data_IF_541778098408
#
_entry.id   IF_541778098408
#
_cell.length_a   1.000
_cell.length_b   1.000
_cell.length_c   1.000
_cell.angle_alpha   90.00
_cell.angle_beta   90.00
_cell.angle_gamma   90.00
#
_symmetry.space_group_name_H-M   'P 1'
#
loop_
_entity.id
_entity.type
_entity.pdbx_description
1 polymer ?
#
# COMPACT_ATOMS: atom_id res chain seq x y z
N UNK A 1 -8.16 2.52 -4.76
CA UNK A 1 -7.32 1.79 -4.10
C UNK A 1 -7.02 1.15 -4.75
N UNK A 2 -6.02 0.38 -4.89
CA UNK A 2 -5.79 -1.04 -5.68
C UNK A 2 -6.41 -2.02 -5.16
N UNK A 3 -6.42 -2.82 -5.91
CA UNK A 3 -6.99 -4.05 -5.30
C UNK A 3 -6.46 -4.71 -4.65
N UNK A 4 -6.36 -5.40 -3.11
CA UNK A 4 -5.42 -5.46 -2.22
C UNK A 4 -4.74 -6.89 -2.88
N UNK A 5 -5.15 -7.90 -3.76
CA UNK A 5 -4.83 -8.56 -4.52
C UNK A 5 -3.15 -8.28 -5.38
N UNK A 6 -3.35 -6.87 -5.81
CA UNK A 6 -2.17 -6.43 -6.26
C UNK A 6 -1.19 -6.01 -5.33
N UNK A 7 -1.24 -5.89 -3.77
CA UNK A 7 -0.05 -5.93 -3.39
C UNK A 7 0.34 -7.00 -2.52
N UNK A 8 -0.70 -7.97 -2.77
CA UNK A 8 0.17 -9.30 -2.07
C UNK A 8 0.62 -9.55 -3.37
N UNK A 9 0.64 -9.90 -4.76
CA UNK A 9 1.21 -10.06 -5.70
C UNK A 9 2.96 -9.29 -5.85
N UNK A 10 2.78 -7.93 -5.62
CA UNK A 10 3.98 -7.62 -5.12
C UNK A 10 4.86 -7.98 -4.41
N UNK A 11 3.85 -8.00 -3.17
CA UNK A 11 5.14 -8.77 -1.88
C UNK A 11 5.62 -10.20 -2.21
N UNK A 12 4.61 -11.07 -2.51
CA UNK A 12 4.80 -12.10 -2.90
C UNK A 12 6.38 -12.17 -4.17
N UNK A 13 6.33 -10.97 -5.00
CA UNK A 13 7.23 -10.87 -6.04
C UNK A 13 8.85 -10.48 -5.51
N UNK A 14 8.50 -9.54 -4.52
CA UNK A 14 9.60 -8.83 -3.99
C UNK A 14 10.07 -9.37 -2.37
N UNK A 15 9.49 -10.03 -1.68
CA UNK A 15 9.79 -10.52 -0.43
C UNK A 15 9.28 -12.08 0.04
N UNK A 16 9.04 -12.93 -1.41
CA UNK A 16 8.31 -14.11 -1.35
C UNK A 16 7.88 -14.51 -0.22
N UNK A 17 7.12 -13.44 -0.16
CA UNK A 17 5.76 -13.21 1.01
C UNK A 17 4.55 -12.73 0.28
N UNK A 18 3.31 -13.20 1.12
CA UNK A 18 2.16 -12.01 0.43
C UNK A 18 2.05 -11.08 1.53
N UNK A 19 2.64 -10.96 2.80
CA UNK A 19 2.38 -10.24 3.88
C UNK A 19 1.35 -9.46 4.00
N UNK A 20 0.37 -10.39 3.96
CA UNK A 20 -1.25 -10.48 4.03
C UNK A 20 -1.41 -9.26 5.45
N UNK A 21 -0.79 -9.75 6.65
CA UNK A 21 -0.90 -9.16 7.91
C UNK A 21 -0.97 -7.58 7.45
N UNK A 22 0.80 -7.59 7.00
CA UNK A 22 0.96 -6.00 6.94
C UNK A 22 -0.09 -5.37 6.03
N UNK A 23 -0.34 -5.49 5.02
CA UNK A 23 -1.24 -4.52 3.87
C UNK A 23 -2.46 -4.60 5.07
N UNK A 24 -3.18 -4.95 5.66
CA UNK A 24 -4.14 -5.44 6.37
C UNK A 24 -4.33 -3.92 7.67
N UNK A 25 -3.18 -4.02 8.22
CA UNK A 25 -3.00 -3.04 9.12
C UNK A 25 -2.90 -1.75 8.78
N UNK A 26 -2.06 -1.79 7.40
CA UNK A 26 -1.49 -0.70 6.84
C UNK A 26 -3.02 0.29 6.23
N UNK A 27 -3.71 -0.58 5.97
CA UNK A 27 -5.27 -0.31 5.19
C UNK A 27 -6.56 -0.35 6.34
N UNK A 28 -6.13 -0.96 7.67
CA UNK A 28 -7.24 -0.80 8.82
C UNK A 28 -7.70 0.92 9.02
N UNK A 29 -7.49 1.79 8.59
CA UNK A 29 -7.62 3.19 8.79
C UNK A 29 -9.01 2.87 8.13
N UNK A 30 -9.01 2.98 6.57
CA UNK A 30 -9.77 2.63 5.81
C UNK A 30 -11.52 2.36 6.51
N UNK A 31 -11.75 1.34 7.57
CA UNK A 31 -13.04 1.02 8.25
C UNK A 31 -13.74 2.23 8.75
N UNK A 32 -12.64 3.78 9.45
CA UNK A 32 -12.95 4.57 9.84
C UNK A 32 -13.39 5.69 9.22
N UNK A 33 -11.85 5.94 8.12
CA UNK A 33 -11.63 7.17 7.33
C UNK A 33 -12.26 6.96 6.19
N UNK A 34 -12.57 5.89 5.64
CA UNK A 34 -12.92 5.83 4.29
C UNK A 34 -11.52 6.11 3.36
N UNK A 35 -11.91 6.93 2.08
CA UNK A 35 -10.59 7.14 1.05
C UNK A 35 -9.45 7.99 1.92
N UNK A 36 -10.00 8.59 3.01
CA UNK A 36 -9.24 9.64 3.90
C UNK A 36 -8.33 8.55 4.66
N UNK A 37 -8.08 7.26 4.92
CA UNK A 37 -7.51 6.23 5.89
C UNK A 37 -5.80 6.33 5.01
N UNK A 38 -5.67 7.40 3.83
CA UNK A 38 -3.87 7.22 3.75
C UNK A 38 -3.46 8.42 4.45
N UNK A 39 -3.95 9.25 5.44
CA UNK A 39 -3.43 10.46 6.28
C UNK A 39 -2.94 9.28 7.40
N UNK A 40 -3.19 8.15 7.74
CA UNK A 40 -2.66 7.32 8.56
C UNK A 40 -1.82 5.66 7.90
N UNK A 41 -0.65 5.67 8.38
CA UNK A 41 0.60 4.57 7.74
C UNK A 41 1.01 4.21 6.61
N UNK A 42 0.78 5.67 5.96
CA UNK A 42 0.52 5.87 4.69
C UNK A 42 2.15 6.52 4.37
N UNK A 43 2.31 7.49 5.70
CA UNK A 43 4.00 7.80 5.58
C UNK A 43 5.11 6.90 5.16
N UNK A 44 6.44 7.27 5.09
CA UNK A 44 7.72 6.02 4.99
C UNK A 44 7.99 5.94 6.21
N UNK A 45 7.31 6.38 7.21
CA UNK A 45 8.22 6.67 8.48
C UNK A 45 7.41 5.19 9.55
N UNK A 46 5.49 5.43 9.27
CA UNK A 46 4.66 5.09 10.21
C UNK A 46 4.76 3.61 9.34
N UNK A 47 4.76 3.57 7.82
CA UNK A 47 5.07 2.46 7.39
C UNK A 47 5.89 1.44 7.66
N UNK A 48 6.96 2.01 7.85
CA UNK A 48 8.37 1.44 8.19
C UNK A 48 8.46 0.69 9.41
N UNK A 49 7.59 1.48 10.33
CA UNK A 49 7.64 0.89 11.98
C UNK A 49 5.98 -0.14 12.14
N UNK A 50 5.21 0.09 11.41
CA UNK A 50 3.99 -0.93 11.09
C UNK A 50 4.63 -1.99 10.45
N UNK A 51 5.17 -1.48 9.14
CA UNK A 51 6.01 -3.18 8.68
C UNK A 51 6.47 -4.36 9.27
N UNK A 52 7.62 -3.20 10.17
CA UNK A 52 8.72 -3.93 11.05
C UNK A 52 7.65 -4.95 12.24
N UNK A 53 7.04 -4.05 12.68
CA UNK A 53 6.60 -4.76 14.03
C UNK A 53 5.63 -5.57 13.33
N UNK A 54 5.14 -5.42 11.94
CA UNK A 54 3.92 -6.67 11.90
C UNK A 54 4.95 -7.84 11.14
N UNK A 55 5.78 -7.85 10.84
CA UNK A 55 6.77 -8.55 9.79
C UNK A 55 8.35 -8.66 9.20
N UNK A 56 8.52 -7.84 10.73
CA UNK A 56 10.49 -7.37 10.53
C UNK A 56 10.70 -7.17 9.23
N UNK A 57 11.84 -7.58 9.21
CA UNK A 57 12.30 -6.71 7.53
C UNK A 57 11.32 -7.00 6.01
N UNK A 58 10.86 -8.10 6.08
CA UNK A 58 9.74 -8.71 4.95
C UNK A 58 8.53 -7.69 5.20
N UNK A 59 8.32 -7.36 6.18
CA UNK A 59 7.15 -6.77 6.59
C UNK A 59 7.50 -5.29 6.42
N UNK A 60 8.45 -4.36 6.48
CA UNK A 60 9.30 -2.88 6.36
C UNK A 60 8.94 -2.93 4.76
N UNK A 61 9.47 -3.40 4.21
CA UNK A 61 9.70 -3.70 2.56
C UNK A 61 7.99 -3.61 1.95
N UNK A 62 7.50 -5.03 2.65
CA UNK A 62 6.23 -5.03 1.78
C UNK A 62 5.21 -3.75 2.35
N UNK A 63 5.70 -3.05 3.23
CA UNK A 63 4.93 -1.61 3.85
C UNK A 63 5.36 -0.35 2.74
N UNK A 64 6.56 -0.45 2.97
CA UNK A 64 7.08 0.73 1.49
C UNK A 64 6.36 0.21 0.04
N UNK A 65 6.43 -0.57 -0.38
CA UNK A 65 6.07 -1.03 -1.92
C UNK A 65 4.47 -1.24 -1.65
N UNK A 66 3.86 -1.59 -0.69
CA UNK A 66 2.44 -0.84 -0.64
C UNK A 66 2.49 0.46 -0.74
N UNK A 67 2.57 1.16 -0.21
CA UNK A 67 1.94 2.59 -0.19
C UNK A 67 3.14 3.27 -1.78
N UNK A 68 4.03 2.98 -2.11
CA UNK A 68 4.64 3.05 -3.65
C UNK A 68 3.79 3.01 -4.74
N UNK A 69 2.80 1.41 -4.51
CA UNK A 69 1.74 0.88 -5.28
C UNK A 69 0.90 1.91 -5.40
N UNK A 70 0.81 2.50 -4.10
CA UNK A 70 -0.63 3.48 -3.83
C UNK A 70 -0.73 4.55 -4.60
N UNK A 71 0.62 5.30 -4.59
CA UNK A 71 1.21 6.52 -5.41
C UNK A 71 0.64 6.28 -6.69
N UNK A 72 1.77 5.39 -7.24
CA UNK A 72 1.96 5.09 -8.85
C UNK A 72 0.59 4.76 -9.66
N UNK A 73 -0.39 4.10 -8.81
CA UNK A 73 -1.99 3.38 -9.24
C UNK A 73 -2.09 5.03 -9.40
N UNK A 74 -2.62 5.74 -8.61
CA UNK A 74 -2.99 7.61 -8.11
C UNK A 74 -2.39 8.62 -9.14
N UNK A 75 -1.31 8.15 -9.84
CA UNK A 75 -0.52 8.97 -10.67
C UNK A 75 -1.15 8.72 -11.74
N UNK A 76 -1.10 7.15 -12.31
CA UNK A 76 -1.49 6.84 -13.69
C UNK A 76 -2.47 6.86 -13.66
N UNK A 77 -3.54 6.41 -13.38
CA UNK A 77 -5.33 6.95 -13.03
C UNK A 77 -5.26 8.68 -13.50
N UNK A 78 -4.70 9.56 -12.77
CA UNK A 78 -4.90 11.18 -13.00
C UNK A 78 -4.28 10.78 -14.48
N UNK A 79 -3.19 10.51 -14.92
CA UNK A 79 -2.25 10.21 -15.95
C UNK A 79 -2.96 10.38 -16.93
N UNK A 80 -4.15 8.94 -16.89
CA UNK A 80 -5.38 8.40 -18.23
C UNK A 80 -6.20 8.58 -18.24
N UNK A 81 -6.87 9.70 -16.95
CA UNK A 81 -7.88 10.61 -17.25
C UNK A 81 -7.90 11.91 -18.08
N UNK A 82 -6.18 12.58 -17.90
CA UNK A 82 -5.98 13.30 -18.89
C UNK A 82 -5.89 13.04 -20.56
N UNK A 83 -5.38 12.22 -20.51
CA UNK A 83 -4.93 11.49 -22.10
C UNK A 83 -6.15 11.09 -22.66
N UNK A 84 -7.19 10.43 -22.06
CA UNK A 84 -8.37 10.35 -22.54
C UNK A 84 -9.66 11.36 -22.35
N UNK A 85 -9.48 12.19 -22.45
CA UNK A 85 -10.51 13.90 -21.95
C UNK A 85 -11.61 13.59 -23.38
N UNK A 86 -12.22 12.92 -22.88
CA UNK A 86 -13.70 13.48 -23.30
C UNK A 86 -14.23 14.65 -21.91
#
# INVERSE_FOLDING_TARGET
>A
MPNRNIHKKISRAIVNDSCERVHYLIDLPYKFLGRKHRILFHDPISAVIVGYLTGGKKGTISALTHIATDYCMSELDKYLKNLFKV
#
